data_IF_719610364588
#
_entry.id   IF_719610364588
#
_cell.length_a   1.000
_cell.length_b   1.000
_cell.length_c   1.000
_cell.angle_alpha   90.00
_cell.angle_beta   90.00
_cell.angle_gamma   90.00
#
_symmetry.space_group_name_H-M   'P 1'
#
loop_
_entity.id
_entity.type
_entity.pdbx_description
1 polymer ?
#
# COMPACT_ATOMS: atom_id res chain seq x y z
N UNK A 1 28.89 1.07 -17.10
CA UNK A 1 27.05 0.40 -15.81
C UNK A 1 25.60 0.62 -16.69
N UNK A 2 25.41 -0.49 -17.32
CA UNK A 2 24.32 -0.37 -17.94
C UNK A 2 23.22 -0.01 -16.45
N UNK A 3 22.45 1.13 -16.42
CA UNK A 3 21.83 1.01 -15.44
C UNK A 3 20.42 0.41 -15.87
N UNK A 4 20.21 -1.09 -14.92
CA UNK A 4 19.06 -1.71 -15.38
C UNK A 4 17.74 -0.27 -15.20
N UNK A 5 17.12 -0.17 -16.46
CA UNK A 5 16.00 0.08 -16.43
C UNK A 5 14.86 -0.22 -15.71
N UNK A 6 14.88 -1.18 -15.44
CA UNK A 6 13.77 -1.56 -14.77
C UNK A 6 13.85 -1.97 -12.97
N UNK A 7 14.95 -1.22 -12.49
CA UNK A 7 14.91 -1.56 -10.68
C UNK A 7 14.18 -0.42 -10.44
N UNK A 8 13.40 -1.00 -9.98
CA UNK A 8 12.43 -0.06 -9.19
C UNK A 8 13.01 0.85 -8.05
N UNK A 9 13.97 0.75 -7.03
CA UNK A 9 14.52 1.23 -5.59
C UNK A 9 15.28 2.32 -6.55
N UNK A 10 16.28 1.90 -7.80
CA UNK A 10 17.01 3.39 -8.07
C UNK A 10 16.26 4.48 -8.48
N UNK A 11 14.76 3.91 -9.72
CA UNK A 11 13.82 4.63 -9.95
C UNK A 11 13.59 5.30 -9.03
N UNK A 12 12.62 4.92 -7.80
CA UNK A 12 12.20 5.78 -6.80
C UNK A 12 13.37 6.50 -6.21
N UNK A 13 14.23 7.04 -6.12
CA UNK A 13 15.51 7.58 -5.56
C UNK A 13 16.04 8.39 -6.69
N UNK A 14 15.80 7.93 -7.81
CA UNK A 14 15.70 9.68 -8.72
C UNK A 14 14.11 10.29 -8.94
N UNK A 15 13.05 9.78 -9.03
CA UNK A 15 12.03 10.29 -8.47
C UNK A 15 11.79 11.06 -7.20
N UNK A 16 12.24 10.51 -6.17
CA UNK A 16 12.51 11.32 -5.15
C UNK A 16 13.48 12.37 -4.96
N UNK A 17 14.50 12.51 -5.68
CA UNK A 17 15.52 13.68 -5.87
C UNK A 17 14.94 14.85 -6.76
N UNK A 18 14.41 14.50 -7.85
CA UNK A 18 13.76 15.51 -8.43
C UNK A 18 12.35 16.47 -7.56
N UNK A 19 12.00 16.12 -6.62
CA UNK A 19 10.87 16.47 -5.53
C UNK A 19 9.86 17.55 -6.49
N UNK A 20 9.28 16.52 -7.41
CA UNK A 20 8.14 17.04 -8.42
C UNK A 20 7.17 16.61 -8.08
N UNK A 21 7.33 15.37 -6.86
CA UNK A 21 6.05 14.58 -6.43
C UNK A 21 5.28 15.06 -4.88
N UNK A 22 4.42 14.77 -4.62
CA UNK A 22 4.13 15.20 -2.78
C UNK A 22 3.16 14.32 -2.82
N UNK A 23 3.28 14.12 -1.29
CA UNK A 23 2.15 12.92 -0.73
C UNK A 23 1.39 14.17 0.49
N UNK A 24 -0.02 13.22 -0.02
CA UNK A 24 -1.29 13.93 0.79
C UNK A 24 -2.07 12.49 1.42
N UNK A 25 -2.66 12.96 2.80
CA UNK A 25 -3.88 12.52 3.51
C UNK A 25 -4.96 11.95 2.32
N UNK A 26 -5.56 11.11 1.75
CA UNK A 26 -7.07 11.23 1.40
C UNK A 26 -7.80 11.63 2.50
N UNK A 27 -8.77 12.00 1.67
CA UNK A 27 -9.94 12.29 2.69
C UNK A 27 -11.08 11.49 1.76
N UNK A 28 -12.50 11.55 2.58
CA UNK A 28 -13.85 11.00 1.77
C UNK A 28 -14.30 11.28 0.53
N UNK A 29 -13.92 12.84 0.13
CA UNK A 29 -13.83 13.20 -1.25
C UNK A 29 -13.05 12.99 -2.26
N UNK A 30 -12.32 12.37 -1.69
CA UNK A 30 -11.51 10.91 -3.03
C UNK A 30 -11.88 10.02 -3.47
N UNK A 31 -12.70 9.20 -2.50
CA UNK A 31 -13.18 8.07 -2.92
C UNK A 31 -13.92 7.51 -4.15
N UNK A 32 -14.40 8.67 -5.14
CA UNK A 32 -14.69 8.03 -6.15
C UNK A 32 -13.48 8.33 -7.00
N UNK A 33 -12.94 8.86 -6.96
CA UNK A 33 -11.28 9.15 -8.00
C UNK A 33 -10.40 8.30 -7.42
N UNK A 34 -10.37 7.68 -6.20
CA UNK A 34 -9.59 6.46 -5.84
C UNK A 34 -10.10 5.01 -6.24
N UNK A 35 -11.70 5.25 -6.50
CA UNK A 35 -12.25 4.08 -7.08
C UNK A 35 -11.54 3.64 -8.52
N UNK A 36 -11.61 4.87 -8.99
CA UNK A 36 -11.97 4.64 -10.59
C UNK A 36 -10.01 4.50 -11.01
N UNK A 37 -9.16 5.03 -10.52
CA UNK A 37 -7.40 4.85 -10.09
C UNK A 37 -7.31 3.05 -9.56
N UNK A 38 -7.72 2.83 -8.80
CA UNK A 38 -7.83 1.51 -8.48
C UNK A 38 -8.35 0.54 -9.09
N UNK A 39 -9.10 0.58 -10.18
CA UNK A 39 -9.97 0.21 -11.16
C UNK A 39 -8.82 0.09 -12.41
N UNK A 40 -7.96 1.16 -13.09
CA UNK A 40 -7.32 1.64 -13.73
C UNK A 40 -5.97 1.03 -13.42
N UNK A 41 -5.44 1.12 -12.65
CA UNK A 41 -4.33 0.09 -12.08
C UNK A 41 -4.45 -1.40 -12.37
N UNK A 42 -5.59 -1.65 -11.97
CA UNK A 42 -5.71 -3.31 -11.98
C UNK A 42 -5.65 -3.79 -13.01
N UNK A 43 -6.43 -2.90 -14.01
CA UNK A 43 -7.20 -3.74 -15.49
C UNK A 43 -5.95 -3.31 -16.31
N UNK A 44 -4.83 -2.52 -16.51
CA UNK A 44 -3.44 -2.45 -16.99
C UNK A 44 -2.24 -3.43 -16.87
N UNK A 45 -2.23 -3.49 -15.14
CA UNK A 45 -0.89 -3.24 -14.53
C UNK A 45 -0.68 -4.91 -13.86
N UNK A 46 -2.36 -5.79 -13.93
CA UNK A 46 -2.47 -7.06 -13.36
C UNK A 46 -2.56 -8.11 -14.62
N UNK A 47 -2.54 -7.31 -15.57
CA UNK A 47 -2.78 -8.17 -16.74
C UNK A 47 -1.83 -8.94 -16.99
N UNK A 48 -1.50 -10.47 -17.04
CA UNK A 48 -0.65 -11.57 -17.29
C UNK A 48 -0.57 -12.42 -16.17
N UNK A 49 -1.29 -11.41 -15.08
CA UNK A 49 -0.95 -12.29 -13.36
C UNK A 49 -2.26 -12.93 -13.19
N UNK A 50 -3.14 -12.20 -13.49
CA UNK A 50 -4.91 -12.47 -13.46
C UNK A 50 -5.52 -12.85 -14.78
N UNK A 51 -6.46 -13.25 -15.06
CA UNK A 51 -7.36 -13.44 -15.95
C UNK A 51 -8.52 -12.29 -16.36
N UNK A 52 -8.80 -11.79 -17.49
CA UNK A 52 -9.73 -11.11 -17.09
C UNK A 52 -11.13 -10.89 -15.92
N UNK A 53 -12.19 -12.55 -16.33
CA UNK A 53 -13.03 -12.35 -15.14
C UNK A 53 -12.35 -12.54 -13.95
N UNK A 54 -11.18 -12.45 -12.90
CA UNK A 54 -11.04 -12.87 -11.75
C UNK A 54 -10.28 -10.93 -11.66
N UNK A 55 -10.16 -10.47 -12.56
CA UNK A 55 -9.98 -9.23 -12.58
C UNK A 55 -12.03 -8.20 -12.46
N UNK A 56 -12.09 -8.39 -13.33
CA UNK A 56 -13.46 -7.89 -13.33
C UNK A 56 -14.79 -8.37 -12.08
N UNK A 57 -14.33 -9.83 -11.18
CA UNK A 57 -15.25 -9.98 -10.07
C UNK A 57 -14.12 -9.09 -9.03
N UNK A 58 -13.30 -8.95 -8.66
CA UNK A 58 -12.67 -8.25 -7.80
C UNK A 58 -12.71 -6.88 -7.81
N UNK A 59 -12.18 -6.16 -8.55
CA UNK A 59 -13.26 -4.89 -8.71
C UNK A 59 -13.91 -4.25 -8.21
N UNK A 60 -13.88 -3.61 -7.03
CA UNK A 60 -15.14 -3.01 -6.27
C UNK A 60 -15.03 -4.06 -5.65
N UNK A 61 -15.11 -4.87 -5.60
CA UNK A 61 -15.08 -6.21 -4.15
C UNK A 61 -14.33 -6.24 -2.91
N UNK A 62 -13.03 -6.77 -3.76
CA UNK A 62 -12.15 -6.80 -2.79
C UNK A 62 -11.13 -5.93 -3.14
N UNK A 63 -10.65 -5.26 -4.17
CA UNK A 63 -9.88 -4.00 -4.43
C UNK A 63 -10.66 -3.06 -4.83
N UNK A 64 -10.75 -2.15 -3.92
CA UNK A 64 -11.57 -0.88 -3.77
C UNK A 64 -10.48 0.21 -2.87
N UNK A 65 -11.03 1.26 -2.54
CA UNK A 65 -10.69 2.10 -1.10
C UNK A 65 -10.95 1.68 -0.33
N UNK A 66 -10.52 1.61 1.10
CA UNK A 66 -11.05 1.06 2.34
C UNK A 66 -11.06 2.55 3.13
N UNK A 67 -12.35 3.06 3.21
CA UNK A 67 -12.73 4.00 4.16
C UNK A 67 -12.61 4.37 5.61
N UNK A 68 -11.91 3.14 6.26
CA UNK A 68 -11.90 2.99 7.51
C UNK A 68 -10.24 3.50 7.65
N UNK A 69 -9.27 2.93 6.77
CA UNK A 69 -7.85 4.06 6.79
C UNK A 69 -8.15 5.09 6.44
N UNK A 70 -9.15 6.09 5.34
CA UNK A 70 -9.29 7.41 5.33
C UNK A 70 -9.95 8.23 7.03
N UNK A 71 -10.63 7.33 7.29
CA UNK A 71 -11.08 7.70 8.97
C UNK A 71 -10.11 7.95 9.97
N UNK A 72 -9.21 6.63 9.76
CA UNK A 72 -8.10 6.45 9.98
C UNK A 72 -6.78 7.49 9.89
N UNK A 73 -6.89 8.40 9.16
CA UNK A 73 -5.72 9.11 8.57
C UNK A 73 -4.84 8.34 8.09
N UNK A 74 -4.39 7.03 7.65
CA UNK A 74 -3.41 6.54 7.24
C UNK A 74 -3.75 5.90 5.90
N UNK A 75 -4.65 6.28 5.04
CA UNK A 75 -4.35 6.53 3.62
C UNK A 75 -3.96 7.64 2.75
N UNK A 76 -3.23 7.12 1.81
CA UNK A 76 -2.23 8.67 1.16
C UNK A 76 -2.27 8.63 -0.22
N UNK A 77 -2.26 9.67 -1.31
CA UNK A 77 -2.25 10.19 -2.06
C UNK A 77 -0.76 10.52 -2.39
N UNK A 78 0.12 9.94 -3.62
CA UNK A 78 0.85 9.98 -4.34
C UNK A 78 0.51 11.47 -5.30
N UNK A 79 0.94 12.54 -5.65
CA UNK A 79 0.18 13.36 -7.15
C UNK A 79 1.46 14.10 -7.24
N UNK A 80 1.68 14.76 -8.57
CA UNK A 80 2.21 15.61 -9.10
C UNK A 80 2.17 17.20 -8.22
N UNK A 81 3.32 18.09 -8.29
CA UNK A 81 3.05 19.14 -7.20
C UNK A 81 2.35 20.06 -8.34
N UNK A 82 3.18 19.80 -9.69
CA UNK A 82 2.19 20.89 -10.94
C UNK A 82 0.69 20.58 -10.77
N UNK A 83 0.34 19.70 -10.61
CA UNK A 83 -1.24 19.00 -10.62
C UNK A 83 -1.79 18.10 -9.34
N UNK A 84 -2.05 18.69 -8.41
CA UNK A 84 -2.36 18.52 -7.09
C UNK A 84 -3.58 17.59 -7.21
N UNK A 85 -4.67 17.25 -8.07
CA UNK A 85 -5.67 16.69 -8.48
C UNK A 85 -5.44 15.29 -8.98
N UNK A 86 -4.22 15.59 -9.49
CA UNK A 86 -4.45 14.08 -9.84
C UNK A 86 -3.71 12.58 -9.00
N UNK A 87 -4.06 11.92 -9.11
CA UNK A 87 -3.74 10.73 -8.84
C UNK A 87 -2.57 9.53 -9.17
N UNK A 88 -1.16 9.41 -8.73
CA UNK A 88 -0.58 9.04 -9.58
C UNK A 88 -0.61 7.31 -8.38
N UNK A 89 -0.34 7.59 -7.70
CA UNK A 89 -0.67 6.41 -6.38
C UNK A 89 -1.21 6.58 -5.42
N UNK A 90 -1.57 5.51 -4.95
CA UNK A 90 -2.28 5.53 -3.65
C UNK A 90 -1.73 4.35 -2.76
N UNK A 91 -1.77 4.64 -1.48
CA UNK A 91 -1.54 3.51 -0.45
C UNK A 91 -1.46 3.97 0.81
N UNK A 92 -1.87 3.18 1.82
CA UNK A 92 -1.48 3.11 2.92
C UNK A 92 -1.22 2.06 4.20
N UNK A 93 -1.19 2.45 5.41
CA UNK A 93 -1.21 1.38 6.40
C UNK A 93 -2.52 1.18 7.41
N UNK A 94 -2.12 -0.10 8.15
CA UNK A 94 -3.47 0.14 9.12
C UNK A 94 -2.55 -1.04 10.54
N UNK A 95 -3.02 0.07 11.50
CA UNK A 95 -3.08 -0.91 12.89
C UNK A 95 -4.19 -1.78 13.50
N UNK A 96 -5.26 -1.68 12.25
CA UNK A 96 -6.08 -2.92 12.93
C UNK A 96 -5.81 -4.43 11.64
N UNK A 97 -6.66 -5.28 12.33
CA UNK A 97 -6.73 -6.67 12.01
C UNK A 97 -6.84 -7.43 10.46
N UNK A 98 -7.33 -6.22 10.26
CA UNK A 98 -7.57 -6.72 8.66
C UNK A 98 -6.44 -6.09 7.70
N UNK A 99 -5.99 -7.56 6.95
CA UNK A 99 -4.90 -7.75 6.31
C UNK A 99 -4.86 -6.84 4.64
N UNK A 100 -5.79 -7.05 4.09
CA UNK A 100 -6.31 -6.74 2.92
C UNK A 100 -7.80 -6.53 2.50
N UNK A 101 -8.40 -5.85 1.03
CA UNK A 101 -9.53 -5.89 1.38
C UNK A 101 -10.07 -3.86 0.76
N UNK A 102 -11.29 -3.83 0.29
CA UNK A 102 -11.60 -2.76 0.34
C UNK A 102 -13.02 -2.74 1.21
N UNK A 103 -13.68 -1.81 1.24
CA UNK A 103 -15.21 -1.30 2.04
C UNK A 103 -15.89 -2.85 1.74
N UNK A 104 -16.20 -2.64 0.49
CA UNK A 104 -16.64 -3.99 -0.03
C UNK A 104 -16.00 -5.91 0.28
N UNK A 105 -15.06 -5.57 1.35
CA UNK A 105 -14.92 -7.00 0.55
C UNK A 105 -15.52 -8.22 1.90
N UNK A 106 -15.17 -9.35 1.74
CA UNK A 106 -15.96 -10.35 2.55
C UNK A 106 -15.85 -10.02 4.36
N UNK A 107 -17.02 -9.94 5.04
CA UNK A 107 -16.86 -10.10 6.32
C UNK A 107 -16.22 -10.69 7.32
N UNK A 108 -15.46 -12.08 6.65
CA UNK A 108 -14.72 -12.67 7.78
C UNK A 108 -13.49 -12.05 7.34
N UNK A 109 -12.73 -11.22 6.50
CA UNK A 109 -11.98 -10.57 5.82
C UNK A 109 -11.59 -9.46 6.59
N UNK A 110 -13.07 -8.68 6.72
CA UNK A 110 -13.15 -7.75 7.55
C UNK A 110 -12.75 -7.50 9.32
N UNK A 111 -11.45 -7.26 9.91
CA UNK A 111 -11.44 -7.50 11.26
C UNK A 111 -10.88 -6.07 12.01
N UNK A 112 -12.18 -5.48 12.28
CA UNK A 112 -11.94 -3.78 12.53
C UNK A 112 -10.70 -4.27 13.97
N UNK A 113 -10.06 -4.78 14.85
CA UNK A 113 -9.83 -4.91 16.21
C UNK A 113 -8.41 -4.19 15.86
N UNK A 114 -7.65 -3.69 16.78
CA UNK A 114 -6.85 -3.23 16.94
C UNK A 114 -5.53 -3.99 17.35
N UNK A 115 -4.46 -3.55 16.80
CA UNK A 115 -2.98 -4.70 16.77
C UNK A 115 -2.23 -4.21 18.00
N UNK A 116 -1.12 -4.56 18.46
CA UNK A 116 -0.38 -4.09 19.65
C UNK A 116 0.64 -4.07 18.74
N UNK A 117 1.28 -2.65 18.79
CA UNK A 117 2.91 -2.28 17.77
C UNK A 117 4.09 -3.35 18.59
N UNK A 118 3.93 -3.49 19.84
CA UNK A 118 5.32 -3.95 20.03
C UNK A 118 5.17 -5.86 19.77
N UNK A 119 3.85 -6.31 19.66
CA UNK A 119 3.73 -7.71 19.43
C UNK A 119 3.53 -8.29 18.45
N UNK A 120 2.40 -7.37 17.17
CA UNK A 120 1.58 -7.54 16.47
C UNK A 120 2.64 -6.85 14.81
N UNK A 121 1.89 -7.24 13.92
CA UNK A 121 2.59 -6.38 12.26
C UNK A 121 1.40 -5.64 12.29
N UNK A 122 2.32 -4.04 11.54
CA UNK A 122 0.99 -3.52 10.79
C UNK A 122 0.76 -4.08 9.56
N UNK A 123 -0.28 -3.97 9.20
CA UNK A 123 -0.64 -3.84 7.53
C UNK A 123 -0.14 -2.84 6.75
N UNK A 124 1.07 -2.86 5.35
CA UNK A 124 0.70 -1.83 4.29
C UNK A 124 -0.86 -2.53 3.38
N UNK A 125 -1.25 -1.78 2.89
CA UNK A 125 -2.42 -1.37 1.91
C UNK A 125 -2.72 -1.28 1.10
N UNK A 126 -3.17 -1.15 0.05
CA UNK A 126 -3.69 -0.91 -1.29
C UNK A 126 -2.78 -0.04 -1.96
N UNK A 127 -1.83 -0.55 -1.87
CA UNK A 127 -0.84 0.06 -2.94
C UNK A 127 -1.06 0.12 -4.67
N UNK A 128 -1.62 1.20 -5.32
CA UNK A 128 -1.66 1.13 -6.39
C UNK A 128 -1.25 2.01 -7.49
N UNK A 129 -0.45 2.15 -8.65
CA UNK A 129 -0.09 3.08 -9.54
C UNK A 129 -0.44 3.22 -10.50
N UNK A 130 -1.18 4.17 -10.85
CA UNK A 130 -1.83 4.65 -11.93
C UNK A 130 -1.03 4.05 -13.36
N UNK A 131 -1.89 3.65 -14.18
CA UNK A 131 -1.06 3.45 -15.37
C UNK A 131 -0.17 4.11 -16.07
N UNK A 132 -0.40 5.23 -16.14
CA UNK A 132 0.34 6.42 -17.02
C UNK A 132 1.81 7.04 -15.88
N UNK A 133 2.04 6.92 -14.48
CA UNK A 133 3.06 6.61 -14.09
C UNK A 133 3.38 5.70 -13.49
N UNK A 134 3.42 4.23 -14.00
CA UNK A 134 3.69 3.00 -13.75
C UNK A 134 5.26 2.85 -14.22
N UNK A 135 5.70 1.91 -13.69
CA UNK A 135 7.24 2.37 -13.55
C UNK A 135 8.10 2.78 -13.72
N UNK A 136 8.08 4.51 -13.23
CA UNK A 136 8.52 5.02 -13.08
C UNK A 136 9.63 5.13 -11.51
N UNK A 137 9.57 4.15 -10.30
CA UNK A 137 9.71 4.53 -9.20
C UNK A 137 8.30 4.87 -8.48
N UNK A 138 7.69 5.31 -8.79
CA UNK A 138 5.86 6.01 -7.50
C UNK A 138 5.52 5.05 -6.84
N UNK A 139 5.33 3.27 -7.04
CA UNK A 139 4.70 2.58 -6.19
C UNK A 139 5.52 2.38 -5.17
N UNK A 140 7.26 2.52 -5.71
CA UNK A 140 8.51 2.21 -4.20
C UNK A 140 8.16 3.25 -3.60
N UNK A 141 7.86 4.71 -3.86
CA UNK A 141 7.66 5.99 -2.99
C UNK A 141 6.65 5.41 -2.11
N UNK A 142 5.49 5.55 -2.82
CA UNK A 142 4.22 4.86 -2.00
C UNK A 142 4.63 4.26 -0.60
N UNK A 143 4.99 3.07 -1.05
CA UNK A 143 5.28 1.73 0.00
C UNK A 143 6.15 2.31 0.89
N UNK A 144 7.30 3.35 0.80
CA UNK A 144 8.43 3.63 2.18
C UNK A 144 7.43 4.85 2.13
N UNK A 145 6.81 5.69 1.59
CA UNK A 145 6.20 6.63 2.49
C UNK A 145 5.27 5.22 3.69
N UNK A 146 4.45 4.59 3.34
CA UNK A 146 3.80 4.15 3.95
C UNK A 146 4.24 3.10 5.18
N UNK A 147 5.55 2.68 5.15
CA UNK A 147 6.60 2.11 5.90
C UNK A 147 7.08 2.82 6.99
N UNK A 148 7.25 4.10 6.83
CA UNK A 148 7.87 5.47 7.34
C UNK A 148 6.56 5.58 8.18
N UNK A 149 5.76 5.77 7.87
CA UNK A 149 4.30 6.73 8.58
C UNK A 149 3.75 4.89 9.71
N UNK A 150 4.29 3.66 9.31
CA UNK A 150 3.73 2.66 10.09
C UNK A 150 4.75 2.58 11.34
N UNK A 151 6.00 3.09 10.70
CA UNK A 151 7.03 2.80 11.78
C UNK A 151 6.86 3.99 13.26
N UNK A 152 6.50 5.38 12.41
CA UNK A 152 6.25 6.43 13.50
C UNK A 152 5.11 6.55 14.37
N UNK A 153 4.42 5.82 14.00
CA UNK A 153 2.49 5.51 14.11
C UNK A 153 1.53 6.63 13.89
N UNK A 154 1.28 6.79 14.81
CA UNK A 154 -0.08 8.34 14.68
C UNK A 154 -0.03 8.48 16.36
N UNK A 155 0.00 9.82 16.15
CA UNK A 155 -0.01 11.04 17.83
C UNK A 155 -1.84 11.06 17.58
N UNK A 156 -2.54 11.57 18.98
CA UNK A 156 -3.87 12.23 18.95
C UNK A 156 -4.02 12.99 17.75
N UNK A 157 -5.15 12.88 17.16
CA UNK A 157 -5.72 13.78 16.14
C UNK A 157 -7.15 13.56 15.58
N UNK A 158 -7.91 14.77 16.30
CA UNK A 158 -9.10 14.94 15.75
C UNK A 158 -10.24 13.99 16.50
N UNK A 159 -10.13 13.45 17.71
CA UNK A 159 -10.71 12.47 18.52
C UNK A 159 -10.21 10.61 18.09
N UNK A 160 -9.14 10.78 17.43
CA UNK A 160 -8.11 9.53 16.90
C UNK A 160 -7.31 9.55 18.20
N UNK A 161 -7.30 7.81 18.41
CA UNK A 161 -6.28 7.30 19.27
C UNK A 161 -4.81 7.45 19.19
N UNK A 162 -4.08 7.61 20.01
CA UNK A 162 -2.93 7.15 19.92
C UNK A 162 -2.71 6.02 19.28
N UNK A 163 -1.79 5.85 18.46
CA UNK A 163 -1.15 4.85 17.89
C UNK A 163 0.24 4.28 17.86
N UNK A 164 1.01 3.75 18.62
CA UNK A 164 2.28 3.39 18.77
C UNK A 164 3.26 3.23 17.37
N UNK A 165 4.59 3.29 17.11
CA UNK A 165 5.05 2.83 16.15
C UNK A 165 5.52 1.11 15.94
N UNK A 166 5.11 1.25 14.53
CA UNK A 166 5.17 -0.54 14.39
C UNK A 166 7.05 -0.99 13.93
N UNK A 167 7.42 -2.02 14.40
CA UNK A 167 8.71 -2.65 13.91
C UNK A 167 8.85 -3.92 12.73
N UNK A 168 7.13 -4.03 13.03
CA UNK A 168 7.12 -5.76 11.85
C UNK A 168 5.68 -4.72 10.83
N UNK A 169 5.85 -5.49 9.63
CA UNK A 169 5.00 -4.97 8.44
C UNK A 169 4.48 -6.28 7.93
N UNK A 170 3.47 -6.38 7.76
CA UNK A 170 3.02 -7.74 6.78
C UNK A 170 1.40 -6.67 5.82
N UNK A 171 1.33 -7.91 4.72
CA UNK A 171 0.06 -7.29 3.48
C UNK A 171 0.07 -8.74 2.97
N UNK A 172 -1.23 -8.45 2.26
CA UNK A 172 -1.71 -9.14 1.16
C UNK A 172 -1.56 -8.64 -0.37
N UNK A 173 -0.07 -8.94 -1.20
CA UNK A 173 0.23 -8.82 -1.87
C UNK A 173 -0.86 -9.40 -3.27
N UNK A 174 -1.25 -8.61 -4.37
CA UNK A 174 -1.26 -9.39 -5.43
C UNK A 174 -0.76 -9.43 -6.68
N UNK A 175 -0.33 -10.46 -6.96
CA UNK A 175 0.45 -11.68 -7.78
C UNK A 175 1.16 -10.56 -8.68
N UNK A 176 1.01 -9.26 -9.46
CA UNK A 176 1.13 -8.73 -9.84
C UNK A 176 2.66 -7.47 -9.04
N UNK A 177 2.19 -7.38 -8.11
CA UNK A 177 2.85 -6.60 -6.69
C UNK A 177 3.95 -7.39 -6.52
N UNK A 178 4.29 -8.93 -6.04
CA UNK A 178 4.98 -9.29 -5.49
C UNK A 178 6.46 -9.02 -5.36
N UNK A 179 7.01 -9.03 -6.95
CA UNK A 179 8.17 -8.64 -7.15
C UNK A 179 8.76 -7.56 -6.68
N UNK A 180 8.01 -6.21 -6.81
CA UNK A 180 8.19 -5.11 -6.31
C UNK A 180 8.65 -4.97 -4.70
N UNK A 181 7.43 -5.54 -4.00
CA UNK A 181 7.51 -5.89 -2.80
C UNK A 181 9.03 -6.88 -1.77
N UNK A 182 9.43 -7.99 -2.92
CA UNK A 182 10.60 -8.73 -2.82
C UNK A 182 11.56 -7.49 -3.05
N UNK A 183 12.18 -6.88 -3.51
CA UNK A 183 12.86 -5.86 -4.11
C UNK A 183 12.59 -5.07 -3.14
N UNK A 184 11.80 -4.38 -2.12
CA UNK A 184 11.38 -3.67 -1.46
C UNK A 184 11.93 -4.14 0.55
N UNK A 185 12.34 -5.54 0.34
CA UNK A 185 12.70 -6.37 1.50
C UNK A 185 11.55 -6.98 2.06
N UNK A 186 10.53 -7.21 1.31
CA UNK A 186 9.49 -8.57 1.84
C UNK A 186 9.53 -9.85 1.34
N UNK A 187 9.08 -10.42 2.27
CA UNK A 187 9.43 -12.07 2.44
C UNK A 187 8.44 -12.87 1.99
N UNK A 188 7.22 -13.81 1.36
CA UNK A 188 6.46 -14.59 1.44
C UNK A 188 6.63 -14.97 2.49
N UNK A 189 5.41 -15.52 2.88
CA UNK A 189 4.96 -15.97 4.78
C UNK A 189 4.90 -17.42 4.25
N UNK A 190 4.53 -18.06 2.95
CA UNK A 190 4.38 -19.38 2.54
C UNK A 190 2.18 -19.21 2.28
N UNK A 191 1.96 -18.85 2.94
CA UNK A 191 0.52 -18.01 3.15
C UNK A 191 0.26 -17.85 1.99
N UNK A 192 -0.66 -17.73 1.22
CA UNK A 192 -1.60 -17.63 -0.23
C UNK A 192 -3.16 -17.80 0.42
N UNK A 193 -3.83 -16.92 0.11
CA UNK A 193 -4.85 -16.86 0.27
C UNK A 193 -5.91 -16.86 -1.62
N UNK A 194 -7.60 -17.32 -1.64
CA UNK A 194 -7.93 -17.48 -2.94
C UNK A 194 -9.52 -16.98 -1.94
N UNK A 195 -9.90 -15.77 -2.54
CA UNK A 195 -11.01 -14.77 -2.03
C UNK A 195 -12.11 -15.04 -2.60
N UNK A 196 -12.98 -15.53 -2.91
CA UNK A 196 -13.94 -15.89 -3.96
C UNK A 196 -14.68 -14.64 -3.95
N UNK A 197 -15.07 -14.11 -5.48
CA UNK A 197 -15.64 -13.17 -5.96
C UNK A 197 -17.23 -13.43 -6.32
N UNK A 198 -18.12 -12.36 -6.33
CA UNK A 198 -19.47 -12.30 -6.69
C UNK A 198 -20.01 -13.43 -7.64
N UNK A 199 -18.95 -12.86 -8.91
CA UNK A 199 -18.93 -13.65 -10.18
C UNK A 199 -18.82 -14.88 -9.90
N UNK A 200 -18.29 -15.79 -9.12
CA UNK A 200 -17.58 -16.77 -8.77
C UNK A 200 -16.31 -17.43 -8.86
N UNK A 201 -15.40 -16.30 -9.37
CA UNK A 201 -14.15 -16.06 -9.35
C UNK A 201 -13.29 -16.55 -8.28
N UNK A 202 -12.36 -16.94 -8.44
CA UNK A 202 -11.35 -16.73 -7.28
C UNK A 202 -10.35 -16.03 -7.32
N UNK A 203 -10.07 -14.99 -6.68
CA UNK A 203 -8.33 -14.42 -6.96
C UNK A 203 -7.48 -14.35 -5.74
N UNK A 204 -6.51 -14.97 -6.26
CA UNK A 204 -5.39 -15.35 -5.16
C UNK A 204 -5.03 -13.95 -4.34
N UNK A 205 -4.21 -13.89 -3.17
CA UNK A 205 -3.60 -12.65 -2.74
C UNK A 205 -2.43 -14.05 -1.69
N UNK A 206 -1.37 -13.27 -1.99
CA UNK A 206 0.15 -13.98 -1.44
C UNK A 206 0.56 -13.14 -0.15
N UNK A 207 0.56 -13.82 1.32
CA UNK A 207 0.67 -13.20 2.21
C UNK A 207 2.22 -12.78 2.60
N UNK A 208 2.93 -11.62 2.79
CA UNK A 208 4.19 -10.98 2.41
C UNK A 208 4.42 -10.44 4.01
N UNK A 209 5.50 -10.48 4.59
CA UNK A 209 6.31 -10.03 5.84
C UNK A 209 7.61 -8.89 5.51
N UNK A 210 7.76 -8.07 6.35
CA UNK A 210 8.95 -7.28 6.60
C UNK A 210 9.09 -7.00 7.97
N UNK A 211 10.55 -7.41 8.47
CA UNK A 211 10.40 -6.55 9.74
C UNK A 211 11.28 -4.81 9.50
N UNK A 212 11.07 -4.20 10.11
CA UNK A 212 12.28 -2.94 9.94
C UNK A 212 13.39 -2.83 10.42
N UNK A 213 14.30 -2.63 9.84
CA UNK A 213 15.26 -2.47 11.06
C UNK A 213 15.34 -1.42 11.58
N UNK A 214 15.86 -2.13 12.79
CA UNK A 214 16.23 -0.45 14.08
C UNK A 214 17.14 0.30 13.08
N UNK A 215 16.96 1.42 13.14
CA UNK A 215 17.86 2.47 12.68
C UNK A 215 18.44 2.89 14.54
N UNK A 216 19.71 2.02 14.19
CA UNK A 216 20.17 2.81 15.61
C UNK A 216 20.42 4.27 15.48
N UNK A 217 19.97 5.39 16.64
CA UNK A 217 20.69 6.93 16.85
C UNK A 217 21.94 6.68 16.39
N UNK A 218 22.72 7.85 15.50
CA UNK A 218 23.42 8.19 15.47
C UNK A 218 24.45 8.87 16.32
N UNK A 219 25.13 8.05 16.92
CA UNK A 219 26.00 8.69 17.77
C UNK A 219 26.74 10.06 17.63
N UNK A 220 26.04 11.20 18.02
CA UNK A 220 26.34 12.42 18.20
C UNK A 220 27.32 12.61 19.13
N UNK A 221 28.08 11.97 19.48
CA UNK A 221 29.76 12.33 19.91
C UNK A 221 30.54 12.01 19.58
N UNK A 222 31.02 13.41 18.72
CA UNK A 222 31.73 13.85 18.31
C UNK A 222 31.69 15.21 17.73
N UNK A 223 32.00 16.25 19.12
CA UNK A 223 32.52 17.23 19.30
C UNK A 223 32.95 17.98 20.84
#
# INVERSE_FOLDING_TARGET
>A
MTVDLHDPIANAGVQESTHEFAFRTATLDDVGALQQMIGDSLRALAKGYYTQPELDGSIGYLFGPDTVLIHDQTYFILYPRANPSTICACGGWSFRKTLYGGDSAPSPLRMPAKRDPLTDRASIRAIFTHPAWARRGLGTMMMRHCEARAREGKVADGGNAIVGGFKRLEMGATLSGVVLYERCGYLRSGRIDVVRCPNGEGIKVVHMVKDLEIENPVDDSSA
#
